data_IF_550306128995
#
_entry.id   IF_550306128995
#
_cell.length_a   1.000
_cell.length_b   1.000
_cell.length_c   1.000
_cell.angle_alpha   90.00
_cell.angle_beta   90.00
_cell.angle_gamma   90.00
#
_symmetry.space_group_name_H-M   'P 1'
#
loop_
_entity.id
_entity.type
_entity.pdbx_description
1 polymer ?
#
# COMPACT_ATOMS: atom_id res chain seq x y z
N UNK A 1 11.87 -30.25 48.62
CA UNK A 1 10.94 -28.91 47.94
C UNK A 1 11.50 -28.47 47.03
N UNK A 2 12.53 -28.73 46.53
CA UNK A 2 13.71 -28.53 45.36
C UNK A 2 13.21 -28.90 44.09
N UNK A 3 12.60 -30.61 43.87
CA UNK A 3 11.81 -31.09 42.57
C UNK A 3 10.88 -30.09 42.17
N UNK A 4 9.48 -29.58 43.02
CA UNK A 4 8.36 -28.71 42.32
C UNK A 4 8.96 -27.85 42.11
N UNK A 5 10.12 -26.86 42.19
CA UNK A 5 10.73 -26.03 41.95
C UNK A 5 11.32 -25.91 40.36
N UNK A 6 11.58 -27.36 40.28
CA UNK A 6 12.46 -27.59 39.30
C UNK A 6 11.11 -27.99 37.77
N UNK A 7 10.21 -28.76 38.18
CA UNK A 7 9.51 -29.58 37.55
C UNK A 7 8.35 -27.66 37.13
N UNK A 8 8.35 -27.07 38.00
CA UNK A 8 7.42 -25.42 37.61
C UNK A 8 8.52 -24.81 37.06
N UNK A 9 10.11 -24.50 36.59
CA UNK A 9 10.70 -23.64 35.87
C UNK A 9 10.64 -24.64 34.57
N UNK A 10 10.72 -25.52 34.56
CA UNK A 10 10.52 -26.54 33.21
C UNK A 10 9.30 -26.39 32.23
N UNK A 11 8.09 -26.22 33.23
CA UNK A 11 6.88 -25.55 32.35
C UNK A 11 6.90 -24.39 32.21
N UNK A 12 7.59 -23.23 32.49
CA UNK A 12 7.79 -21.76 32.32
C UNK A 12 8.70 -21.71 31.29
N UNK A 13 9.39 -22.15 30.69
CA UNK A 13 10.83 -22.46 29.96
C UNK A 13 9.84 -22.68 28.78
N UNK A 14 9.23 -24.36 28.82
CA UNK A 14 8.42 -24.57 28.19
C UNK A 14 7.29 -23.71 27.28
N UNK A 15 6.51 -22.56 27.96
CA UNK A 15 5.65 -21.88 27.69
C UNK A 15 6.41 -20.64 27.40
N UNK A 16 7.28 -19.98 27.73
CA UNK A 16 8.26 -18.89 27.29
C UNK A 16 8.61 -19.29 26.00
N UNK A 17 8.92 -20.68 25.70
CA UNK A 17 9.65 -21.14 24.07
C UNK A 17 8.01 -20.98 23.33
N UNK A 18 7.04 -21.85 23.71
CA UNK A 18 5.98 -21.83 22.79
C UNK A 18 5.57 -19.94 22.16
N UNK A 19 5.46 -19.14 23.38
CA UNK A 19 5.25 -18.36 23.26
C UNK A 19 6.42 -17.36 21.82
N UNK A 20 7.60 -17.34 22.38
CA UNK A 20 8.07 -17.21 21.26
C UNK A 20 8.15 -17.22 19.78
N UNK A 21 7.79 -18.97 19.46
CA UNK A 21 7.56 -19.09 18.13
C UNK A 21 6.10 -18.66 17.93
N UNK A 22 5.41 -18.44 18.56
CA UNK A 22 4.02 -18.01 18.44
C UNK A 22 4.20 -16.41 18.09
N UNK A 23 5.15 -15.44 18.50
CA UNK A 23 5.68 -14.45 18.19
C UNK A 23 6.01 -14.44 16.40
N UNK A 24 7.18 -15.22 16.19
CA UNK A 24 7.95 -15.36 15.39
C UNK A 24 6.66 -15.77 14.19
N UNK A 25 5.61 -16.79 14.12
CA UNK A 25 4.63 -17.23 13.37
C UNK A 25 3.72 -15.54 12.65
N UNK A 26 3.25 -15.13 13.68
CA UNK A 26 2.92 -13.69 13.86
C UNK A 26 3.54 -12.87 13.16
N UNK A 27 4.32 -12.23 13.62
CA UNK A 27 5.29 -11.40 12.56
C UNK A 27 5.58 -11.82 10.68
N UNK A 28 5.67 -13.16 11.01
CA UNK A 28 5.80 -13.48 9.43
C UNK A 28 4.21 -13.64 8.76
N UNK A 29 3.41 -13.95 9.60
CA UNK A 29 1.52 -13.79 8.96
C UNK A 29 1.54 -12.30 8.47
N UNK A 30 2.01 -11.42 9.64
CA UNK A 30 1.61 -10.04 9.51
C UNK A 30 2.54 -9.31 8.47
N UNK A 31 3.49 -9.55 7.82
CA UNK A 31 4.33 -9.18 7.03
C UNK A 31 3.51 -10.03 5.92
N UNK A 32 3.74 -10.55 5.47
CA UNK A 32 3.17 -11.52 4.46
C UNK A 32 1.49 -10.57 4.06
N UNK A 33 0.89 -10.28 4.83
CA UNK A 33 -0.92 -9.61 4.67
C UNK A 33 -0.42 -8.29 4.63
N UNK A 34 0.28 -7.63 5.21
CA UNK A 34 1.32 -6.00 4.47
C UNK A 34 1.47 -6.02 3.34
N UNK A 35 2.29 -6.87 2.83
CA UNK A 35 3.16 -7.31 1.81
C UNK A 35 1.97 -7.57 0.82
N UNK A 36 1.06 -8.42 0.84
CA UNK A 36 -0.17 -8.63 -0.13
C UNK A 36 -0.58 -7.42 -0.09
N UNK A 37 -1.28 -6.81 0.67
CA UNK A 37 -2.13 -5.36 0.84
C UNK A 37 -1.77 -4.15 -0.25
N UNK A 38 -0.21 -3.98 -0.03
CA UNK A 38 0.45 -2.95 -0.89
C UNK A 38 0.59 -3.44 -2.51
N UNK A 39 0.41 -4.70 -2.48
CA UNK A 39 0.94 -4.88 -4.13
C UNK A 39 -0.27 -5.13 -4.76
N UNK A 40 -1.76 -5.06 -4.26
CA UNK A 40 -3.22 -5.32 -4.98
C UNK A 40 -3.63 -3.90 -5.22
N UNK A 41 -2.99 -2.64 -4.10
CA UNK A 41 -3.60 -1.18 -4.89
C UNK A 41 -3.32 -0.54 -5.42
N UNK A 42 -4.11 -0.14 -6.82
CA UNK A 42 -3.70 0.80 -7.64
C UNK A 42 -3.77 2.04 -7.20
N UNK A 43 -2.47 2.62 -7.76
CA UNK A 43 -1.91 4.26 -7.56
C UNK A 43 -2.00 5.41 -8.75
N UNK A 44 -2.50 6.25 -7.99
CA UNK A 44 -3.19 7.21 -9.19
C UNK A 44 -1.82 8.76 -8.75
N UNK A 45 -1.05 8.03 -10.47
CA UNK A 45 -0.26 9.50 -10.08
C UNK A 45 -0.64 10.84 -10.35
N UNK A 46 -0.33 11.74 -10.14
CA UNK A 46 -0.91 13.14 -11.22
C UNK A 46 -0.09 13.69 -10.80
N UNK A 47 0.46 13.95 -12.03
CA UNK A 47 1.45 14.77 -12.83
C UNK A 47 0.82 16.20 -13.23
N UNK A 48 1.32 17.50 -12.63
CA UNK A 48 0.59 18.58 -12.33
C UNK A 48 1.60 19.85 -11.72
N UNK A 49 1.10 21.02 -12.26
CA UNK A 49 1.95 22.19 -11.73
C UNK A 49 2.12 22.50 -9.90
N UNK A 50 3.18 22.75 -9.78
CA UNK A 50 3.45 22.81 -7.98
C UNK A 50 2.55 23.93 -7.61
N UNK A 51 1.73 23.58 -6.22
CA UNK A 51 0.70 23.77 -5.38
C UNK A 51 -0.33 23.55 -5.45
N UNK A 52 -1.02 22.88 -6.88
CA UNK A 52 -2.56 22.32 -6.59
C UNK A 52 -2.71 21.12 -6.11
N UNK A 53 -3.81 21.16 -4.92
CA UNK A 53 -4.50 20.09 -4.06
C UNK A 53 -5.02 19.03 -5.67
N UNK A 54 -5.21 17.70 -5.24
CA UNK A 54 -5.63 17.04 -5.58
C UNK A 54 -7.09 16.95 -5.53
N UNK A 55 -7.71 17.48 -4.53
CA UNK A 55 -9.00 17.73 -4.12
C UNK A 55 -9.32 18.83 -4.98
N UNK A 56 -8.97 19.64 -5.29
CA UNK A 56 -9.10 20.50 -6.51
C UNK A 56 -9.84 19.87 -7.60
N UNK A 57 -9.35 19.45 -7.86
CA UNK A 57 -9.54 18.12 -9.40
C UNK A 57 -10.82 17.73 -9.17
N UNK A 58 -11.39 17.73 -7.93
CA UNK A 58 -12.59 16.82 -7.64
C UNK A 58 -12.51 15.33 -7.65
N UNK A 59 -11.32 14.83 -7.37
CA UNK A 59 -11.19 13.55 -7.03
C UNK A 59 -11.06 13.09 -5.86
N UNK A 60 -12.64 12.10 -5.62
CA UNK A 60 -12.85 11.77 -4.40
C UNK A 60 -12.83 10.11 -4.16
N UNK A 61 -11.55 10.01 -4.41
CA UNK A 61 -11.42 8.07 -4.07
C UNK A 61 -11.16 8.21 -2.87
N UNK A 62 -11.04 7.13 -2.02
CA UNK A 62 -10.67 6.76 -0.71
C UNK A 62 -9.79 5.25 -1.25
N UNK A 63 -9.82 4.67 -2.04
CA UNK A 63 -9.48 3.00 -2.70
C UNK A 63 -8.35 3.22 -3.33
N UNK A 64 -7.83 4.27 -3.79
CA UNK A 64 -6.74 4.49 -4.51
C UNK A 64 -5.34 5.16 -3.35
N UNK A 65 -4.09 4.60 -3.95
CA UNK A 65 -3.10 5.28 -3.47
C UNK A 65 -3.18 6.43 -4.11
N UNK A 66 -2.73 7.45 -3.58
CA UNK A 66 -2.80 8.98 -4.32
C UNK A 66 -1.47 9.53 -4.49
N UNK A 67 -0.58 9.31 -5.34
CA UNK A 67 0.91 9.93 -5.70
C UNK A 67 0.79 10.75 -6.18
N UNK A 68 1.12 12.36 -5.77
CA UNK A 68 1.34 13.66 -6.28
C UNK A 68 2.63 13.66 -6.30
N UNK A 69 3.13 14.00 -7.49
CA UNK A 69 4.36 14.07 -7.92
C UNK A 69 4.68 15.12 -8.90
N UNK A 70 5.67 15.94 -8.14
CA UNK A 70 6.25 16.79 -9.75
C UNK A 70 7.37 16.32 -10.36
N UNK A 71 7.78 15.44 -10.08
CA UNK A 71 8.96 14.68 -10.78
C UNK A 71 8.42 13.76 -11.61
N UNK A 72 8.31 13.79 -13.12
CA UNK A 72 7.86 13.09 -13.97
C UNK A 72 8.73 11.95 -14.35
N UNK A 73 8.15 10.59 -13.72
CA UNK A 73 9.09 9.02 -13.81
C UNK A 73 9.58 9.00 -14.85
N UNK A 74 10.77 8.56 -15.51
CA UNK A 74 10.93 8.26 -16.80
C UNK A 74 10.45 7.05 -17.62
N UNK A 75 9.48 6.24 -16.63
CA UNK A 75 8.39 5.53 -17.36
C UNK A 75 7.17 6.26 -17.87
N UNK A 76 6.93 7.52 -18.17
CA UNK A 76 5.60 8.11 -18.32
C UNK A 76 6.76 9.42 -19.19
N UNK A 77 6.10 9.41 -20.26
CA UNK A 77 6.20 10.45 -21.37
C UNK A 77 5.05 11.77 -20.89
N UNK A 78 5.02 12.51 -20.04
CA UNK A 78 3.71 13.35 -20.02
C UNK A 78 4.55 14.57 -20.95
N UNK A 79 3.38 15.14 -21.43
CA UNK A 79 3.41 16.56 -22.35
C UNK A 79 2.22 17.01 -22.12
N UNK A 80 1.67 17.21 -21.50
CA UNK A 80 0.57 17.82 -20.70
C UNK A 80 0.35 17.81 -19.49
N UNK A 81 -0.38 18.90 -18.70
CA UNK A 81 -0.18 18.93 -17.25
C UNK A 81 -1.71 19.62 -17.21
N UNK A 82 -2.62 19.70 -16.31
CA UNK A 82 -2.50 18.05 -15.50
C UNK A 82 -2.45 16.89 -16.18
N UNK A 83 -1.88 15.45 -16.17
CA UNK A 83 -1.85 14.44 -16.43
C UNK A 83 -2.06 13.60 -15.15
N UNK A 84 -3.15 12.86 -14.77
CA UNK A 84 -3.70 11.67 -14.51
C UNK A 84 -3.26 10.00 -15.03
N UNK A 85 -2.23 9.44 -13.73
CA UNK A 85 -1.89 8.14 -14.59
C UNK A 85 -2.13 7.32 -13.57
N UNK A 86 -3.03 6.17 -13.54
CA UNK A 86 -3.50 4.74 -13.09
C UNK A 86 -2.46 3.45 -12.82
N UNK A 87 -1.92 3.12 -12.69
CA UNK A 87 -1.34 2.18 -12.28
C UNK A 87 -1.55 0.82 -11.96
N UNK A 88 -2.01 -0.40 -11.78
CA UNK A 88 -2.11 -1.30 -10.99
C UNK A 88 -0.72 -2.28 -10.46
N UNK A 89 -1.33 -2.83 -9.55
CA UNK A 89 -0.23 -3.41 -8.39
C UNK A 89 1.44 -3.51 -9.04
N UNK A 90 2.03 -2.82 -7.90
CA UNK A 90 3.47 -2.53 -8.37
C UNK A 90 3.84 -1.88 -9.14
N UNK A 91 3.38 -0.48 -9.23
CA UNK A 91 3.61 0.28 -10.54
C UNK A 91 3.69 -0.73 -12.26
N UNK A 92 3.68 -1.97 -12.28
CA UNK A 92 3.95 -2.70 -13.62
C UNK A 92 2.86 -2.32 -14.49
N UNK A 93 1.92 -2.34 -14.52
CA UNK A 93 0.57 -2.04 -15.38
C UNK A 93 0.15 -0.66 -15.34
N UNK A 94 -0.05 -0.19 -16.99
CA UNK A 94 -0.93 1.27 -16.91
C UNK A 94 -2.13 1.23 -16.90
N UNK A 95 -3.13 1.30 -16.55
CA UNK A 95 -4.69 1.31 -16.16
C UNK A 95 -5.04 2.03 -17.02
N UNK A 96 -4.92 3.55 -16.70
CA UNK A 96 -5.66 4.80 -17.64
C UNK A 96 -4.65 5.61 -17.30
N UNK A 97 -4.36 6.50 -18.46
CA UNK A 97 -3.34 7.63 -18.45
C UNK A 97 -4.54 8.62 -18.99
N UNK A 98 -5.08 9.81 -18.81
CA UNK A 98 -5.86 10.67 -19.40
C UNK A 98 -5.71 12.06 -18.66
N UNK A 99 -5.63 13.46 -19.31
CA UNK A 99 -5.53 14.41 -18.83
C UNK A 99 -7.26 15.20 -18.45
N UNK A 100 -7.85 14.80 -18.28
CA UNK A 100 -9.66 14.73 -18.25
C UNK A 100 -10.01 14.27 -16.98
N UNK A 101 -10.06 14.96 -16.15
CA UNK A 101 -10.98 14.33 -14.75
C UNK A 101 -11.97 13.93 -14.58
N UNK A 102 -12.96 14.18 -16.04
CA UNK A 102 -14.10 13.54 -15.79
C UNK A 102 -13.91 11.90 -16.24
N UNK A 103 -13.34 11.77 -17.12
CA UNK A 103 -12.54 10.40 -17.91
C UNK A 103 -12.10 10.14 -16.50
N UNK A 104 -11.21 10.05 -15.56
CA UNK A 104 -10.44 9.60 -14.29
C UNK A 104 -11.74 9.36 -13.23
N UNK A 105 -12.89 10.25 -13.32
CA UNK A 105 -13.50 9.65 -11.99
C UNK A 105 -14.42 8.80 -12.64
N UNK A 106 -15.16 8.67 -14.05
CA UNK A 106 -15.28 7.64 -14.75
C UNK A 106 -14.98 6.19 -14.44
N UNK A 107 -13.61 6.04 -14.98
CA UNK A 107 -12.59 5.23 -14.70
C UNK A 107 -12.92 4.50 -13.03
N UNK A 108 -12.81 5.32 -12.11
CA UNK A 108 -12.82 5.21 -10.90
C UNK A 108 -13.83 4.92 -9.67
N UNK A 109 -15.48 5.35 -10.44
CA UNK A 109 -15.97 5.10 -10.28
C UNK A 109 -16.84 3.68 -10.58
N UNK A 110 -16.26 2.50 -12.14
CA UNK A 110 -16.66 1.61 -12.29
C UNK A 110 -15.84 0.94 -11.79
N UNK A 111 -14.50 0.97 -10.76
CA UNK A 111 -14.22 -0.15 -9.80
C UNK A 111 -14.23 -0.34 -8.43
#
# INVERSE_FOLDING_TARGET
>A
MTQLNSLKNRRIAQISFYMGIGMVVLFIVTNIILNNQEKDRDRLYIYDTPGISWKEYGINHTNIGIISTNTPDARFRVTRFPTFIITSGNNKEIKLITNEVNLLNEYLNKQ
#
